data_IF_884864178462
#
_entry.id   IF_884864178462
#
_cell.length_a   1.000
_cell.length_b   1.000
_cell.length_c   1.000
_cell.angle_alpha   90.00
_cell.angle_beta   90.00
_cell.angle_gamma   90.00
#
_symmetry.space_group_name_H-M   'P 1'
#
loop_
_entity.id
_entity.type
_entity.pdbx_description
1 polymer ?
#
# COMPACT_ATOMS: atom_id res chain seq x y z
N UNK A 1 13.98 8.17 12.90
CA UNK A 1 12.65 8.38 13.47
C UNK A 1 12.96 8.27 15.29
N UNK A 2 12.97 9.85 15.54
CA UNK A 2 13.36 9.91 17.60
C UNK A 2 11.57 8.82 17.73
N UNK A 3 12.12 7.76 18.27
CA UNK A 3 11.52 6.96 19.38
C UNK A 3 11.51 7.69 20.78
N UNK A 4 10.12 8.06 21.17
CA UNK A 4 10.43 8.87 22.43
C UNK A 4 11.07 7.61 23.41
N UNK A 5 11.34 7.58 25.07
CA UNK A 5 11.86 7.04 25.80
C UNK A 5 10.42 6.38 26.13
N UNK A 6 9.20 7.18 26.51
CA UNK A 6 8.08 6.01 26.60
C UNK A 6 7.80 5.15 25.74
N UNK A 7 7.84 5.42 24.24
CA UNK A 7 7.76 4.93 22.87
C UNK A 7 8.89 3.55 22.93
N UNK A 8 10.20 3.62 23.36
CA UNK A 8 11.09 2.53 23.20
C UNK A 8 10.84 2.01 24.89
N UNK A 9 10.26 1.79 25.86
CA UNK A 9 9.75 1.51 26.98
C UNK A 9 8.77 0.39 26.19
N UNK A 10 7.41 0.89 26.18
CA UNK A 10 6.76 0.14 25.75
C UNK A 10 6.92 -1.01 24.18
N UNK A 11 7.69 -0.67 23.40
CA UNK A 11 7.83 -1.60 22.31
C UNK A 11 8.84 -2.66 23.20
N UNK A 12 9.59 -2.34 23.85
CA UNK A 12 10.80 -3.22 24.93
C UNK A 12 9.53 -4.21 25.77
N UNK A 13 9.00 -3.71 26.05
CA UNK A 13 7.69 -4.26 26.65
C UNK A 13 6.87 -5.26 25.76
N UNK A 14 6.56 -5.07 25.00
CA UNK A 14 6.02 -5.57 24.25
C UNK A 14 6.90 -6.88 23.08
N UNK A 15 8.08 -6.70 22.68
CA UNK A 15 8.77 -7.86 22.26
C UNK A 15 9.20 -8.66 23.39
N UNK A 16 9.05 -8.54 24.62
CA UNK A 16 9.24 -9.58 25.75
C UNK A 16 7.73 -10.58 26.31
N UNK A 17 6.90 -10.39 25.32
CA UNK A 17 5.79 -11.23 25.34
C UNK A 17 6.16 -12.05 24.51
N UNK A 18 5.20 -13.31 24.89
CA UNK A 18 4.92 -14.84 24.08
C UNK A 18 4.58 -14.13 22.29
N UNK A 19 4.64 -15.03 21.58
CA UNK A 19 4.41 -14.57 19.62
C UNK A 19 2.79 -14.14 19.97
N UNK A 20 1.99 -14.93 20.64
CA UNK A 20 0.60 -14.93 19.97
C UNK A 20 -0.02 -13.08 20.67
N UNK A 21 0.76 -12.79 21.86
CA UNK A 21 0.34 -11.78 22.25
C UNK A 21 0.68 -10.94 21.41
N UNK A 22 2.22 -10.42 21.49
CA UNK A 22 2.98 -9.76 20.13
C UNK A 22 1.91 -9.56 19.19
N UNK A 23 1.39 -10.91 18.45
CA UNK A 23 0.66 -10.27 17.35
C UNK A 23 -1.02 -9.83 17.64
N UNK A 24 -1.10 -10.02 19.19
CA UNK A 24 -2.80 -9.58 18.93
C UNK A 24 -2.42 -7.77 19.53
N UNK A 25 -1.31 -7.47 20.20
CA UNK A 25 -0.67 -5.62 20.24
C UNK A 25 -0.22 -5.47 19.74
N UNK A 26 0.00 -6.13 17.95
CA UNK A 26 0.34 -5.12 16.71
C UNK A 26 -0.69 -5.19 16.47
N UNK A 27 -1.75 -5.93 16.11
CA UNK A 27 -2.98 -5.94 15.49
C UNK A 27 -3.86 -4.52 16.18
N UNK A 28 -3.38 -4.07 17.67
CA UNK A 28 -4.10 -3.44 18.04
C UNK A 28 -3.86 -1.92 17.96
N UNK A 29 -2.79 -1.99 17.85
CA UNK A 29 -2.15 -1.10 17.87
C UNK A 29 -2.41 -0.71 15.67
N UNK A 30 -2.24 -1.12 15.36
CA UNK A 30 -2.81 -0.74 13.48
C UNK A 30 -3.99 -0.82 13.86
N UNK A 31 -4.76 -0.76 14.11
CA UNK A 31 -6.50 -0.41 14.22
C UNK A 31 -6.56 1.26 14.83
N UNK A 32 -5.48 1.48 15.35
CA UNK A 32 -5.53 2.87 15.80
C UNK A 32 -5.16 4.09 14.73
N UNK A 33 -3.87 3.44 14.13
CA UNK A 33 -3.09 4.56 13.01
C UNK A 33 -4.13 4.81 11.95
N UNK A 34 -5.02 5.89 11.63
CA UNK A 34 -5.61 6.75 10.54
C UNK A 34 -4.83 5.26 9.57
N UNK A 35 -5.35 4.62 8.91
CA UNK A 35 -5.36 4.02 7.08
C UNK A 35 -6.25 5.56 6.34
N UNK A 36 -5.27 5.87 5.45
CA UNK A 36 -6.07 6.49 4.70
C UNK A 36 -8.07 5.81 4.42
N UNK A 37 -8.41 6.30 4.05
CA UNK A 37 -9.99 5.87 4.91
C UNK A 37 -10.12 5.46 2.92
N UNK A 38 -11.13 4.80 2.87
CA UNK A 38 -11.43 3.98 1.56
C UNK A 38 -12.10 5.18 1.08
N UNK A 39 -12.26 6.44 1.37
CA UNK A 39 -12.82 7.45 0.82
C UNK A 39 -12.00 8.50 0.22
N UNK A 40 -10.81 8.12 1.19
CA UNK A 40 -9.37 9.13 0.70
C UNK A 40 -8.60 8.33 -0.51
N UNK A 41 -8.56 6.79 -0.31
CA UNK A 41 -8.21 6.12 -1.77
C UNK A 41 -8.87 6.71 -2.89
N UNK A 42 -10.49 6.43 -2.97
CA UNK A 42 -11.01 6.11 -3.74
C UNK A 42 -10.74 8.09 -4.24
N UNK A 43 -10.88 8.84 -3.37
CA UNK A 43 -10.99 10.40 -3.97
C UNK A 43 -9.20 10.40 -5.13
N UNK A 44 -8.30 9.95 -4.07
CA UNK A 44 -7.03 9.53 -4.96
C UNK A 44 -6.90 9.36 -6.40
N UNK A 45 -7.83 8.15 -6.11
CA UNK A 45 -7.56 7.16 -7.50
C UNK A 45 -8.44 7.89 -8.92
N UNK A 46 -9.60 8.36 -7.99
CA UNK A 46 -10.39 9.36 -8.84
C UNK A 46 -10.11 10.77 -9.38
N UNK A 47 -9.42 11.31 -8.72
CA UNK A 47 -8.22 12.52 -9.32
C UNK A 47 -7.25 11.98 -10.00
N UNK A 48 -6.65 10.84 -9.90
CA UNK A 48 -5.41 10.62 -10.72
C UNK A 48 -6.07 10.14 -11.97
N UNK A 49 -7.23 8.86 -12.82
CA UNK A 49 -7.44 8.78 -13.37
C UNK A 49 -8.38 10.22 -14.38
N UNK A 50 -8.81 10.83 -14.23
CA UNK A 50 -9.42 12.18 -14.01
C UNK A 50 -7.92 12.69 -15.19
N UNK A 51 -6.98 13.01 -14.32
CA UNK A 51 -5.47 13.70 -14.84
C UNK A 51 -4.94 13.07 -16.07
N UNK A 52 -4.61 11.71 -15.50
CA UNK A 52 -4.66 10.42 -16.70
C UNK A 52 -5.21 10.73 -18.20
N UNK A 53 -6.39 10.46 -18.18
CA UNK A 53 -7.33 10.85 -18.99
C UNK A 53 -7.17 12.32 -19.75
N UNK A 54 -7.29 13.11 -19.56
CA UNK A 54 -6.74 14.47 -19.50
C UNK A 54 -5.22 14.64 -20.16
N UNK A 55 -4.35 13.67 -19.75
CA UNK A 55 -2.70 13.95 -20.26
C UNK A 55 -2.82 13.16 -21.70
N UNK A 56 -3.77 12.07 -21.95
CA UNK A 56 -4.07 11.09 -23.02
C UNK A 56 -4.31 12.26 -24.04
N UNK A 57 -5.96 13.10 -23.93
CA UNK A 57 -6.21 13.55 -24.55
C UNK A 57 -5.48 14.90 -25.01
N UNK A 58 -4.72 15.27 -24.45
CA UNK A 58 -3.60 16.47 -24.60
C UNK A 58 -2.32 15.78 -25.73
N UNK A 59 -2.02 14.43 -25.59
CA UNK A 59 -1.42 13.82 -26.08
C UNK A 59 -0.08 13.97 -25.61
N UNK A 60 0.58 14.09 -24.21
CA UNK A 60 1.36 14.67 -23.13
C UNK A 60 2.22 13.33 -22.75
N UNK A 61 0.77 11.99 -23.14
CA UNK A 61 1.68 10.64 -23.01
C UNK A 61 1.40 10.09 -24.31
N UNK A 62 2.14 8.69 -24.36
CA UNK A 62 2.32 7.92 -25.32
C UNK A 62 1.44 6.42 -24.26
N UNK A 63 0.13 6.28 -25.23
CA UNK A 63 -0.24 5.04 -24.64
C UNK A 63 0.46 3.97 -25.54
N UNK A 64 0.14 3.17 -24.91
CA UNK A 64 0.65 0.86 -25.21
C UNK A 64 -0.30 0.37 -25.28
N UNK A 65 -0.25 -0.27 -26.56
CA UNK A 65 -1.43 -1.63 -26.63
C UNK A 65 -1.60 -2.19 -25.62
N UNK A 66 -3.16 -1.96 -25.02
CA UNK A 66 -3.83 -2.70 -23.85
C UNK A 66 -3.88 -3.84 -23.99
N UNK A 67 -4.04 -4.66 -25.04
CA UNK A 67 -3.79 -6.51 -24.67
C UNK A 67 -2.52 -6.68 -24.73
N UNK A 68 -1.44 -5.96 -25.77
CA UNK A 68 0.12 -6.40 -25.38
C UNK A 68 0.19 -5.86 -23.94
N UNK A 69 0.28 -4.94 -23.40
CA UNK A 69 0.37 -4.65 -21.76
C UNK A 69 -0.16 -5.61 -20.60
N UNK A 70 -1.17 -6.09 -20.96
CA UNK A 70 -2.10 -7.27 -20.03
C UNK A 70 -1.42 -8.26 -20.45
N UNK A 71 -1.45 -8.92 -21.59
CA UNK A 71 -0.59 -10.26 -22.01
C UNK A 71 0.76 -10.31 -20.78
N UNK A 72 1.85 -9.36 -21.34
CA UNK A 72 3.07 -9.09 -20.53
C UNK A 72 3.05 -9.24 -19.00
N UNK A 73 1.99 -8.28 -18.81
CA UNK A 73 1.85 -8.11 -16.82
C UNK A 73 1.38 -9.68 -16.47
N UNK A 74 0.59 -10.07 -17.38
CA UNK A 74 0.02 -11.71 -16.74
C UNK A 74 1.25 -12.66 -16.69
N UNK A 75 2.22 -12.82 -17.43
CA UNK A 75 3.44 -13.38 -17.54
C UNK A 75 4.79 -13.07 -16.47
N UNK A 76 4.87 -12.08 -16.54
CA UNK A 76 5.28 -11.26 -15.13
C UNK A 76 4.89 -12.04 -13.86
N UNK A 77 3.55 -11.96 -13.57
CA UNK A 77 3.21 -12.13 -12.47
C UNK A 77 3.02 -13.59 -12.10
N UNK A 78 2.76 -14.43 -13.21
CA UNK A 78 2.90 -16.14 -13.12
C UNK A 78 4.43 -16.53 -13.27
N UNK A 79 5.37 -15.37 -13.72
CA UNK A 79 6.71 -15.69 -13.28
C UNK A 79 7.14 -15.77 -11.28
N UNK A 80 6.68 -14.53 -11.23
CA UNK A 80 6.36 -14.53 -9.44
C UNK A 80 6.31 -15.77 -8.30
N UNK A 81 5.06 -15.77 -9.43
CA UNK A 81 4.34 -17.14 -8.39
C UNK A 81 4.87 -18.67 -8.50
N UNK A 82 5.68 -19.25 -9.37
CA UNK A 82 6.08 -20.24 -9.58
C UNK A 82 7.85 -19.96 -8.85
N UNK A 83 8.06 -19.35 -8.42
CA UNK A 83 9.10 -19.45 -7.29
C UNK A 83 9.25 -19.31 -6.10
#
# INVERSE_FOLDING_TARGET
>A
MLVTSSAKKILDEALSLPEDDRRRVAERLLDTIPRETAEEIERAWNEEAVRRAAELERGEVQALDGEQSLRGLEEKLRSIHRG
#
